data_IF_559454622822
#
_entry.id   IF_559454622822
#
_cell.length_a   1.000
_cell.length_b   1.000
_cell.length_c   1.000
_cell.angle_alpha   90.00
_cell.angle_beta   90.00
_cell.angle_gamma   90.00
#
_symmetry.space_group_name_H-M   'P 1'
#
loop_
_entity.id
_entity.type
_entity.pdbx_description
1 polymer ?
#
# COMPACT_ATOMS: atom_id res chain seq x y z
N UNK A 1 18.31 37.71 9.22
CA UNK A 1 16.98 36.41 8.93
C UNK A 1 16.81 35.88 7.78
N UNK A 2 17.69 36.17 6.54
CA UNK A 2 18.37 35.89 5.38
C UNK A 2 18.41 34.63 5.03
N UNK A 3 18.76 33.16 5.94
CA UNK A 3 19.26 32.02 5.68
C UNK A 3 18.58 31.21 6.27
N UNK A 4 17.27 31.59 6.82
CA UNK A 4 16.29 30.57 7.13
C UNK A 4 15.56 29.52 6.71
N UNK A 5 15.30 30.29 5.51
CA UNK A 5 14.57 29.20 4.04
C UNK A 5 15.65 28.19 4.07
N UNK A 6 17.39 28.60 3.83
CA UNK A 6 17.86 27.60 3.38
C UNK A 6 18.47 26.46 4.02
N UNK A 7 18.57 27.01 5.68
CA UNK A 7 18.69 26.17 6.77
C UNK A 7 17.67 24.79 6.87
N UNK A 8 16.47 25.71 6.89
CA UNK A 8 15.18 24.65 6.22
C UNK A 8 15.15 23.46 5.37
N UNK A 9 16.00 23.85 4.08
CA UNK A 9 16.02 22.81 3.08
C UNK A 9 16.88 21.85 3.41
N UNK A 10 18.32 22.47 4.21
CA UNK A 10 19.66 21.66 4.55
C UNK A 10 18.86 20.62 5.27
N UNK A 11 18.52 20.62 6.30
CA UNK A 11 17.43 19.81 7.26
C UNK A 11 16.84 18.89 6.94
N UNK A 12 16.11 18.58 5.72
CA UNK A 12 14.85 18.11 5.15
C UNK A 12 16.16 17.48 4.31
N UNK A 13 17.48 17.13 4.10
CA UNK A 13 18.02 16.22 3.48
C UNK A 13 18.79 15.49 4.27
N UNK A 14 18.73 15.21 5.77
CA UNK A 14 19.07 14.11 6.55
C UNK A 14 17.85 12.59 6.08
N UNK A 15 17.55 12.43 4.95
CA UNK A 15 17.08 10.80 4.81
C UNK A 15 17.50 9.65 4.87
N UNK A 16 17.66 9.57 6.62
CA UNK A 16 18.23 8.09 7.04
C UNK A 16 17.62 6.80 6.20
N UNK A 17 18.27 6.15 5.05
CA UNK A 17 17.62 5.26 4.50
C UNK A 17 17.93 4.04 5.83
N UNK A 18 16.50 4.18 6.24
CA UNK A 18 15.82 2.66 7.10
C UNK A 18 15.24 1.51 6.70
N UNK A 19 15.56 0.87 7.02
CA UNK A 19 14.72 -0.70 6.37
C UNK A 19 13.42 -0.52 7.04
N UNK A 20 12.30 -0.50 5.60
CA UNK A 20 11.35 -0.45 6.10
C UNK A 20 10.70 -2.17 5.87
N UNK A 21 9.72 -2.61 6.75
CA UNK A 21 9.38 -4.02 6.44
C UNK A 21 7.91 -3.77 5.94
N UNK A 22 7.10 -2.41 5.77
CA UNK A 22 5.82 -2.66 5.30
C UNK A 22 5.62 -1.22 4.89
N UNK A 23 5.15 -1.59 3.81
CA UNK A 23 4.85 -0.22 2.63
C UNK A 23 3.00 -0.30 2.14
N UNK A 24 2.27 0.73 2.39
CA UNK A 24 0.84 0.42 2.62
C UNK A 24 0.60 0.22 0.37
N UNK A 25 0.13 -0.79 0.16
CA UNK A 25 -0.45 -0.28 -1.15
C UNK A 25 -1.80 -0.03 -1.00
N UNK A 26 -2.11 0.61 -2.33
CA UNK A 26 -3.57 1.12 -2.84
C UNK A 26 -4.40 0.85 -2.51
N UNK A 27 -5.40 1.15 -1.78
CA UNK A 27 -6.87 1.01 -1.43
C UNK A 27 -7.23 1.17 -2.67
N UNK A 28 -7.92 -0.35 -3.23
CA UNK A 28 -8.71 -0.94 -4.63
C UNK A 28 -10.26 -0.40 -4.38
N UNK A 29 -10.48 0.77 -4.70
CA UNK A 29 -12.23 1.27 -4.21
C UNK A 29 -12.73 1.21 -5.69
N UNK A 30 -13.50 0.23 -6.08
CA UNK A 30 -13.35 0.24 -7.49
C UNK A 30 -15.04 1.01 -7.83
N UNK A 31 -15.49 1.45 -6.68
CA UNK A 31 -16.80 2.19 -7.11
C UNK A 31 -18.10 1.35 -7.89
N UNK A 32 -18.00 0.33 -7.69
CA UNK A 32 -19.02 -0.63 -9.08
C UNK A 32 -20.53 0.09 -8.22
N UNK A 33 -21.36 -0.10 -9.10
CA UNK A 33 -22.95 0.69 -8.97
C UNK A 33 -23.62 -0.23 -9.39
N UNK A 34 -23.68 -1.46 -10.18
CA UNK A 34 -24.53 -1.87 -11.26
C UNK A 34 -23.88 -3.60 -11.11
N UNK A 35 -24.78 -4.59 -11.27
CA UNK A 35 -24.53 -5.63 -11.75
C UNK A 35 -24.14 -5.97 -13.17
N UNK A 36 -22.86 -6.77 -13.44
CA UNK A 36 -21.98 -7.09 -14.28
C UNK A 36 -20.63 -5.85 -14.96
N UNK A 37 -21.29 -5.11 -13.83
CA UNK A 37 -19.94 -4.00 -13.87
C UNK A 37 -18.37 -4.38 -13.40
N UNK A 38 -17.56 -4.31 -14.10
CA UNK A 38 -16.02 -4.91 -14.10
C UNK A 38 -14.99 -3.41 -13.81
N UNK A 39 -14.12 -2.94 -12.83
CA UNK A 39 -12.70 -2.33 -12.85
C UNK A 39 -11.63 -2.79 -12.93
N UNK A 40 -10.88 -1.86 -13.75
CA UNK A 40 -9.18 -2.73 -13.57
C UNK A 40 -8.50 -1.27 -13.29
N UNK A 41 -7.76 -1.41 -12.52
CA UNK A 41 -6.94 -0.02 -12.25
C UNK A 41 -5.45 -0.26 -12.11
N UNK A 42 -4.77 0.53 -12.71
CA UNK A 42 -3.13 0.31 -13.17
C UNK A 42 -2.57 1.32 -12.07
N UNK A 43 -1.41 1.35 -11.60
CA UNK A 43 -1.00 2.09 -10.46
C UNK A 43 0.57 2.13 -10.42
N UNK A 44 1.22 2.71 -11.69
CA UNK A 44 2.95 2.78 -11.61
C UNK A 44 3.19 3.72 -10.58
N UNK A 45 4.34 3.84 -9.73
CA UNK A 45 5.19 4.65 -8.83
C UNK A 45 6.41 4.05 -8.78
N UNK A 46 7.46 5.10 -8.87
CA UNK A 46 9.03 4.69 -8.53
C UNK A 46 8.97 3.62 -7.42
N UNK A 47 9.90 2.44 -8.00
CA UNK A 47 10.07 1.34 -7.23
C UNK A 47 8.61 0.40 -6.89
N UNK A 48 7.95 0.94 -7.41
CA UNK A 48 6.48 -0.34 -7.56
C UNK A 48 5.46 -0.28 -8.62
N UNK A 49 4.90 -1.30 -9.00
CA UNK A 49 3.92 -1.28 -10.05
C UNK A 49 2.80 -2.69 -9.19
N UNK A 50 1.64 -1.52 -9.22
CA UNK A 50 0.28 -1.98 -8.47
C UNK A 50 -1.20 -2.22 -9.40
N UNK A 51 -1.82 -3.18 -9.53
CA UNK A 51 -2.50 -3.85 -10.81
C UNK A 51 -3.84 -3.86 -9.51
N UNK A 52 -5.11 -3.39 -9.85
CA UNK A 52 -6.53 -3.46 -9.18
C UNK A 52 -7.56 -3.99 -10.11
N UNK A 53 -8.29 -4.82 -9.67
CA UNK A 53 -9.38 -5.93 -10.48
C UNK A 53 -10.59 -5.65 -9.56
N UNK A 54 -11.96 -5.25 -9.91
CA UNK A 54 -13.04 -6.06 -9.23
C UNK A 54 -14.07 -6.06 -10.34
N UNK A 55 -15.05 -7.09 -10.13
CA UNK A 55 -16.33 -7.34 -10.72
C UNK A 55 -17.44 -7.56 -9.73
N UNK A 56 -18.49 -7.17 -10.42
CA UNK A 56 -20.02 -7.22 -9.35
C UNK A 56 -20.75 -8.57 -10.32
N UNK A 57 -20.40 -9.30 -9.85
CA UNK A 57 -22.00 -10.83 -10.79
C UNK A 57 -23.38 -9.76 -9.84
N UNK A 58 -23.66 -9.20 -9.23
CA UNK A 58 -25.19 -9.17 -8.39
C UNK A 58 -24.99 -7.36 -8.60
N UNK A 59 -26.32 -7.03 -7.79
CA UNK A 59 -26.31 -5.74 -7.75
C UNK A 59 -26.17 -5.08 -6.09
N UNK A 60 -25.15 -5.72 -6.12
CA UNK A 60 -24.69 -5.28 -4.13
C UNK A 60 -23.59 -6.25 -3.73
N UNK A 61 -23.23 -7.32 -4.36
CA UNK A 61 -21.89 -8.08 -4.40
C UNK A 61 -20.63 -8.34 -5.41
N UNK A 62 -19.78 -7.85 -4.74
CA UNK A 62 -18.86 -7.49 -5.66
C UNK A 62 -17.27 -8.01 -4.72
N UNK A 63 -16.63 -8.85 -6.19
CA UNK A 63 -15.14 -9.27 -5.53
C UNK A 63 -14.27 -8.17 -6.16
N UNK A 64 -13.13 -8.05 -5.24
CA UNK A 64 -12.24 -7.71 -5.31
C UNK A 64 -10.56 -8.55 -5.92
N UNK A 65 -9.51 -8.53 -6.71
CA UNK A 65 -8.28 -8.78 -6.81
C UNK A 65 -6.86 -7.40 -6.57
N UNK A 66 -6.33 -7.34 -5.96
CA UNK A 66 -4.82 -6.70 -5.49
C UNK A 66 -3.90 -7.38 -6.34
N UNK A 67 -2.50 -6.60 -6.81
CA UNK A 67 -1.75 -7.47 -7.17
C UNK A 67 -0.31 -6.12 -7.20
N UNK A 68 0.40 -6.50 -6.88
CA UNK A 68 1.90 -5.44 -6.28
C UNK A 68 3.12 -6.38 -6.44
N UNK A 69 3.49 -5.48 -7.43
CA UNK A 69 5.35 -5.42 -7.44
C UNK A 69 6.54 -4.37 -6.99
N UNK A 70 7.45 -5.18 -6.10
CA UNK A 70 8.11 -3.89 -5.44
C UNK A 70 9.72 -4.01 -5.76
N UNK A 71 10.42 -2.81 -6.36
CA UNK A 71 11.55 -3.08 -7.17
C UNK A 71 12.73 -2.08 -6.60
N UNK A 72 13.69 -2.72 -6.40
CA UNK A 72 14.56 -1.38 -5.72
C UNK A 72 14.72 -0.38 -7.60
N UNK A 73 15.11 0.76 -6.88
CA UNK A 73 15.17 2.16 -7.85
C UNK A 73 16.38 1.62 -8.41
N UNK A 74 16.88 1.64 -9.64
CA UNK A 74 17.57 1.43 -10.86
C UNK A 74 18.82 2.24 -10.84
N UNK A 75 18.64 4.02 -9.89
CA UNK A 75 19.46 4.80 -9.47
C UNK A 75 20.17 4.19 -8.15
N UNK A 76 19.98 3.43 -7.38
CA UNK A 76 20.30 3.06 -5.98
C UNK A 76 20.68 2.08 -5.90
N UNK A 77 22.08 1.44 -6.51
CA UNK A 77 22.44 0.24 -6.34
C UNK A 77 23.32 -0.24 -4.94
N UNK A 78 22.80 0.58 -3.62
CA UNK A 78 23.62 0.18 -2.76
C UNK A 78 22.66 -0.19 -1.72
N UNK A 79 21.49 0.11 -1.44
CA UNK A 79 20.97 -0.11 -0.29
C UNK A 79 19.28 0.07 -0.85
N UNK A 80 18.34 -1.51 -0.52
CA UNK A 80 17.30 -1.62 -1.49
C UNK A 80 15.73 -2.51 -0.58
N UNK A 81 14.71 -2.48 -1.32
CA UNK A 81 13.45 -2.98 -0.83
C UNK A 81 12.97 -3.68 -1.87
N UNK A 82 12.45 -4.44 -2.15
CA UNK A 82 11.64 -5.75 -3.12
C UNK A 82 10.77 -6.62 -2.61
N UNK A 83 9.88 -7.16 -3.39
CA UNK A 83 8.93 -7.92 -2.89
C UNK A 83 7.48 -7.81 -3.90
N UNK A 84 7.07 -8.93 -3.50
CA UNK A 84 5.58 -8.97 -4.09
C UNK A 84 4.21 -9.19 -3.42
N UNK A 85 3.14 -8.95 -3.48
CA UNK A 85 2.10 -9.07 -2.75
C UNK A 85 0.75 -9.12 -3.93
N UNK A 86 0.02 -10.34 -3.18
CA UNK A 86 -1.00 -10.40 -4.08
C UNK A 86 -2.33 -10.93 -2.88
N UNK A 87 -3.10 -9.73 -3.34
CA UNK A 87 -4.52 -10.11 -2.15
C UNK A 87 -6.40 -9.78 -2.68
N UNK A 88 -6.80 -10.97 -2.25
CA UNK A 88 -8.32 -10.72 -2.95
C UNK A 88 -9.56 -10.16 -1.85
N UNK A 89 -10.46 -10.03 -2.25
CA UNK A 89 -11.69 -9.74 -1.39
C UNK A 89 -13.03 -9.82 -1.96
N UNK A 90 -14.07 -10.13 -0.89
CA UNK A 90 -15.25 -9.89 -1.39
C UNK A 90 -16.12 -9.29 -0.62
N UNK A 91 -16.92 -8.43 -0.82
CA UNK A 91 -17.61 -7.61 -0.30
C UNK A 91 -19.24 -6.67 -0.80
N UNK A 92 -19.46 -6.21 -0.17
CA UNK A 92 -21.05 -5.24 -0.32
C UNK A 92 -20.87 -4.09 -0.49
N UNK A 93 -21.57 -3.53 -1.63
CA UNK A 93 -22.23 -2.05 -1.92
C UNK A 93 -22.92 -2.39 -1.93
N UNK A 94 -23.31 -0.49 -1.59
CA UNK A 94 -24.82 -0.23 -1.88
C UNK A 94 -25.31 1.72 -2.73
N UNK A 95 -26.05 1.79 -3.43
CA UNK A 95 -25.80 2.59 -3.54
C UNK A 95 -27.11 3.59 -3.12
N UNK A 96 -26.91 4.64 -2.04
CA UNK A 96 -28.01 5.06 -1.52
C UNK A 96 -28.33 6.66 -1.78
N UNK A 97 -27.68 6.77 -3.35
CA UNK A 97 -28.18 8.10 -3.60
C UNK A 97 -27.80 8.16 -5.00
N UNK A 98 -27.97 9.14 -6.20
CA UNK A 98 -27.92 9.20 -7.03
C UNK A 98 -26.77 9.24 -7.93
N UNK A 99 -25.61 9.61 -6.63
CA UNK A 99 -24.10 9.77 -6.81
C UNK A 99 -23.70 9.48 -5.65
N UNK A 100 -24.48 8.58 -4.63
CA UNK A 100 -23.50 8.71 -3.39
C UNK A 100 -23.46 6.98 -3.11
N UNK A 101 -22.19 6.31 -3.07
CA UNK A 101 -21.77 4.92 -2.71
C UNK A 101 -21.04 4.51 -1.44
N UNK A 102 -21.96 3.59 -0.98
CA UNK A 102 -20.70 3.01 -0.06
C UNK A 102 -20.52 1.70 0.04
N UNK A 103 -19.39 1.14 0.29
CA UNK A 103 -19.34 -0.24 0.32
C UNK A 103 -18.23 -0.59 1.25
N UNK A 104 -18.35 -1.52 1.23
CA UNK A 104 -17.07 -2.83 2.63
C UNK A 104 -17.11 -4.10 1.95
N UNK A 105 -15.58 -4.28 1.87
CA UNK A 105 -14.91 -5.78 1.38
C UNK A 105 -14.33 -5.93 2.74
N UNK A 106 -14.20 -7.43 2.64
CA UNK A 106 -12.96 -8.32 3.47
C UNK A 106 -11.98 -8.39 2.19
N UNK A 107 -10.67 -8.44 3.06
CA UNK A 107 -9.83 -8.95 1.96
C UNK A 107 -8.87 -10.08 3.07
N UNK A 108 -7.93 -10.45 2.31
CA UNK A 108 -6.77 -11.76 2.49
C UNK A 108 -5.94 -11.61 1.60
N UNK A 109 -4.66 -11.20 1.96
CA UNK A 109 -3.44 -11.05 1.54
C UNK A 109 -2.25 -11.77 1.71
N UNK A 110 -1.08 -12.36 1.06
CA UNK A 110 -0.10 -12.96 0.60
C UNK A 110 1.09 -12.47 0.23
N UNK A 111 1.96 -12.35 0.94
CA UNK A 111 3.41 -12.00 0.02
C UNK A 111 4.75 -11.81 0.17
N UNK A 112 5.77 -11.76 -0.16
CA UNK A 112 7.86 -11.45 0.14
C UNK A 112 7.69 -10.30 0.13
N UNK A 113 8.84 -10.17 1.34
CA UNK A 113 9.61 -8.89 1.51
C UNK A 113 11.11 -9.32 1.15
N UNK A 114 11.77 -8.66 0.44
CA UNK A 114 13.20 -8.41 1.02
C UNK A 114 13.65 -7.22 1.67
N UNK A 115 14.96 -6.67 2.23
CA UNK A 115 15.41 -5.77 2.15
C UNK A 115 16.87 -6.02 2.24
N UNK A 116 17.65 -5.52 1.45
CA UNK A 116 19.22 -5.67 1.30
C UNK A 116 20.15 -3.67 1.45
N UNK A 117 20.88 -4.21 2.27
CA UNK A 117 21.40 -2.76 2.53
C UNK A 117 23.02 -3.47 3.07
N UNK A 118 23.55 -3.82 1.65
CA UNK A 118 24.96 -3.97 1.59
C UNK A 118 26.00 -2.73 2.78
N UNK A 119 25.44 -1.73 2.21
CA UNK A 119 26.47 -0.74 3.47
C UNK A 119 26.24 -0.95 4.68
N UNK A 120 25.06 -1.66 5.36
CA UNK A 120 25.31 -2.48 6.89
C UNK A 120 26.55 -3.04 7.40
N UNK A 121 27.04 -4.15 6.42
CA UNK A 121 27.76 -4.84 6.33
C UNK A 121 29.42 -4.05 6.34
N UNK A 122 29.97 -2.61 6.32
CA UNK A 122 30.91 -2.19 6.36
C UNK A 122 30.99 -2.13 7.65
N UNK A 123 30.15 -1.41 8.22
CA UNK A 123 29.83 -1.47 9.55
C UNK A 123 29.69 -2.47 11.02
N UNK A 124 29.14 -4.10 9.96
CA UNK A 124 28.80 -4.73 10.98
C UNK A 124 29.88 -6.55 9.90
N UNK A 125 31.17 -6.67 10.02
CA UNK A 125 31.37 -7.61 9.18
C UNK A 125 31.24 -8.70 9.67
N UNK A 126 30.68 -9.13 9.07
CA UNK A 126 29.93 -11.19 9.42
C UNK A 126 28.26 -10.83 9.02
N UNK A 127 27.77 -9.90 9.01
CA UNK A 127 26.13 -10.04 8.47
C UNK A 127 26.27 -9.60 7.02
N UNK A 128 24.99 -10.78 6.17
CA UNK A 128 24.55 -10.52 4.76
C UNK A 128 24.51 -9.29 4.24
N UNK A 129 24.12 -8.29 5.22
CA UNK A 129 23.23 -7.11 4.87
C UNK A 129 21.18 -7.47 4.74
N UNK A 130 21.14 -8.85 4.52
CA UNK A 130 19.91 -9.11 3.50
C UNK A 130 18.89 -9.61 4.96
N UNK A 131 17.93 -9.30 4.56
CA UNK A 131 16.14 -10.02 5.28
C UNK A 131 15.67 -10.71 4.62
N UNK A 132 14.49 -11.64 4.72
CA UNK A 132 13.61 -11.52 4.05
C UNK A 132 12.57 -12.29 4.67
N UNK A 133 10.80 -12.14 4.45
CA UNK A 133 10.30 -12.73 5.10
C UNK A 133 8.73 -12.63 4.36
N UNK A 134 8.44 -13.88 4.67
CA UNK A 134 6.51 -13.80 3.97
C UNK A 134 5.63 -13.03 5.04
N UNK A 135 4.84 -12.12 4.29
CA UNK A 135 4.04 -11.57 5.05
C UNK A 135 2.52 -11.79 4.37
N UNK A 136 1.91 -12.50 5.45
CA UNK A 136 0.42 -12.49 5.40
C UNK A 136 -0.85 -11.47 5.67
N UNK A 137 -1.83 -11.09 5.40
CA UNK A 137 -2.40 -9.58 5.08
C UNK A 137 -4.10 -10.33 5.38
N UNK A 138 -4.73 -9.54 6.61
CA UNK A 138 -6.28 -10.09 6.83
C UNK A 138 -6.56 -8.41 6.75
N UNK A 139 -8.45 -8.80 6.39
CA UNK A 139 -8.57 -7.34 6.99
C UNK A 139 -10.20 -6.69 6.29
N UNK A 140 -10.47 -5.39 6.95
CA UNK A 140 -11.22 -5.00 6.12
C UNK A 140 -11.24 -3.55 5.59
N UNK A 141 -11.98 -3.43 4.56
CA UNK A 141 -11.90 -2.13 3.72
C UNK A 141 -13.17 -1.55 4.04
N UNK A 142 -13.33 -0.42 4.05
CA UNK A 142 -15.11 0.81 3.66
C UNK A 142 -14.60 1.57 3.03
N UNK A 143 -15.53 2.06 2.21
CA UNK A 143 -16.01 3.75 1.89
C UNK A 143 -16.89 4.33 1.69
N UNK A 144 -16.79 5.31 1.70
CA UNK A 144 -18.05 6.14 1.23
C UNK A 144 -17.57 7.19 0.17
N UNK A 145 -18.59 7.53 -1.07
CA UNK A 145 -17.70 8.22 -1.98
C UNK A 145 -19.14 9.12 -2.64
N UNK A 146 -18.83 9.96 -3.20
CA UNK A 146 -19.55 10.47 -4.56
C UNK A 146 -18.88 10.00 -5.77
N UNK A 147 -20.03 9.08 -6.55
CA UNK A 147 -19.42 8.65 -8.16
C UNK A 147 -20.33 9.22 -9.28
N UNK A 148 -19.80 9.79 -9.97
CA UNK A 148 -20.33 10.39 -11.68
C UNK A 148 -19.90 9.27 -12.56
N UNK A 149 -20.15 10.22 -13.50
CA UNK A 149 -19.79 9.54 -15.17
C UNK A 149 -17.87 10.24 -15.02
N UNK A 150 -17.89 11.66 -14.57
CA UNK A 150 -16.41 11.71 -14.85
C UNK A 150 -15.78 12.32 -13.71
N UNK A 151 -15.89 11.87 -12.38
CA UNK A 151 -15.28 12.47 -11.22
C UNK A 151 -15.82 11.30 -10.00
N UNK A 152 -15.02 11.20 -9.30
CA UNK A 152 -14.95 10.23 -8.07
C UNK A 152 -14.60 11.03 -6.86
N UNK A 153 -15.18 11.19 -6.08
CA UNK A 153 -14.54 11.97 -4.37
C UNK A 153 -14.80 10.57 -3.37
N UNK A 154 -14.07 9.79 -2.87
CA UNK A 154 -14.06 8.54 -2.08
C UNK A 154 -13.09 9.10 -0.60
N UNK A 155 -13.72 8.38 0.79
CA UNK A 155 -13.00 8.74 1.75
C UNK A 155 -13.44 7.15 2.23
N UNK A 156 -12.25 6.50 2.72
CA UNK A 156 -11.85 5.04 2.74
C UNK A 156 -10.75 5.00 3.91
N UNK A 157 -11.26 3.65 5.09
CA UNK A 157 -10.45 3.54 5.91
C UNK A 157 -10.20 1.68 5.87
N UNK A 158 -9.36 1.49 5.69
CA UNK A 158 -8.58 -0.07 5.38
C UNK A 158 -8.46 -0.46 7.31
N UNK A 159 -8.81 -1.45 8.09
CA UNK A 159 -8.17 -2.16 9.22
C UNK A 159 -7.95 -3.49 8.72
N UNK A 160 -6.25 -3.66 9.28
CA UNK A 160 -6.05 -5.14 8.48
C UNK A 160 -4.70 -5.29 9.96
N UNK A 161 -4.52 -6.85 9.93
CA UNK A 161 -3.90 -7.25 10.46
C UNK A 161 -2.95 -7.95 9.59
N UNK A 162 -1.46 -7.67 9.94
CA UNK A 162 -0.43 -8.28 9.09
C UNK A 162 0.56 -9.04 10.11
N UNK A 163 0.45 -10.53 9.17
CA UNK A 163 1.79 -11.39 9.55
C UNK A 163 2.82 -11.59 9.02
N UNK A 164 4.32 -11.67 9.69
CA UNK A 164 5.46 -12.34 8.72
C UNK A 164 5.50 -13.45 9.03
N UNK A 165 6.04 -14.03 8.58
CA UNK A 165 6.96 -15.79 8.69
C UNK A 165 8.05 -15.91 8.08
N UNK A 166 7.96 -17.06 8.04
CA UNK A 166 9.81 -17.49 7.80
C UNK A 166 10.73 -16.51 7.34
N UNK A 167 10.72 -15.81 8.26
CA UNK A 167 11.84 -14.72 8.60
C UNK A 167 13.14 -15.25 8.74
N UNK A 168 14.21 -14.84 7.69
CA UNK A 168 15.37 -15.19 7.06
C UNK A 168 16.73 -14.33 7.23
N UNK A 169 18.02 -14.88 6.99
CA UNK A 169 18.88 -14.14 6.89
C UNK A 169 20.01 -13.15 7.96
N UNK A 170 20.52 -12.49 7.48
CA UNK A 170 21.71 -11.71 8.42
C UNK A 170 21.66 -10.02 8.66
N UNK A 171 21.18 -9.64 9.17
CA UNK A 171 21.20 -8.06 8.87
C UNK A 171 21.27 -7.70 9.96
N UNK A 172 22.12 -6.75 10.48
CA UNK A 172 22.31 -5.15 11.57
C UNK A 172 22.31 -4.45 10.97
N UNK A 173 21.06 -3.14 11.83
CA UNK A 173 21.12 -1.91 10.73
C UNK A 173 20.89 -1.16 12.72
N UNK A 174 21.75 -0.25 12.77
CA UNK A 174 21.89 0.45 14.05
C UNK A 174 21.80 -0.23 14.97
N UNK A 175 22.84 -0.64 15.06
CA UNK A 175 22.94 -1.57 16.07
C UNK A 175 22.56 -2.70 16.82
N UNK A 176 21.04 -3.13 15.88
CA UNK A 176 19.92 -4.02 16.21
C UNK A 176 19.91 -4.84 15.22
N UNK A 177 19.83 -6.63 15.51
CA UNK A 177 19.38 -7.21 14.87
C UNK A 177 18.33 -7.26 14.36
N UNK A 178 17.84 -6.97 12.50
CA UNK A 178 16.89 -6.76 12.34
C UNK A 178 15.82 -8.44 12.10
N UNK A 179 16.80 -9.59 12.15
CA UNK A 179 15.74 -10.35 11.97
C UNK A 179 15.31 -10.75 13.47
N UNK A 180 15.82 -10.53 14.44
CA UNK A 180 15.10 -10.99 16.17
C UNK A 180 14.37 -9.12 16.25
N UNK A 181 14.42 -8.11 15.80
CA UNK A 181 13.94 -7.49 15.54
C UNK A 181 12.26 -7.37 15.15
N UNK A 182 12.18 -8.16 13.66
CA UNK A 182 10.94 -8.60 12.68
C UNK A 182 10.15 -9.62 13.69
N UNK A 183 10.80 -10.52 13.83
CA UNK A 183 10.41 -11.95 14.97
C UNK A 183 9.71 -11.35 15.96
N UNK A 184 10.02 -10.36 16.78
CA UNK A 184 9.38 -10.00 17.55
C UNK A 184 8.18 -9.18 17.71
N UNK A 185 8.25 -8.36 16.71
CA UNK A 185 7.21 -7.80 16.18
C UNK A 185 6.78 -7.85 14.97
N UNK A 186 6.29 -9.20 14.62
CA UNK A 186 5.78 -10.19 13.31
C UNK A 186 4.36 -9.88 13.59
N UNK A 187 3.23 -9.40 14.13
CA UNK A 187 2.21 -9.71 14.39
C UNK A 187 1.44 -8.06 15.04
N UNK A 188 0.93 -6.99 13.60
CA UNK A 188 0.04 -5.92 13.60
C UNK A 188 -1.12 -5.52 13.21
N UNK A 189 -1.32 -4.70 13.81
CA UNK A 189 -2.52 -4.09 13.54
C UNK A 189 -2.93 -2.93 12.80
N UNK A 190 -3.39 -2.55 11.99
CA UNK A 190 -3.17 -1.47 11.30
C UNK A 190 -4.22 -1.14 11.34
N UNK A 191 -4.45 0.68 10.80
CA UNK A 191 -5.62 1.62 10.46
C UNK A 191 -4.94 2.60 9.29
N UNK A 192 -5.54 2.46 8.21
CA UNK A 192 -5.21 2.79 6.93
C UNK A 192 -6.13 3.82 6.43
N UNK A 193 -6.63 5.16 7.12
CA UNK A 193 -7.51 5.86 6.00
C UNK A 193 -6.67 7.03 5.10
N UNK A 194 -8.10 6.92 4.29
CA UNK A 194 -7.30 7.15 2.72
C UNK A 194 -8.48 8.22 1.86
N UNK A 195 -7.90 9.47 0.95
CA UNK A 195 -8.75 10.00 0.42
C UNK A 195 -8.58 9.50 -1.50
N UNK A 196 -9.62 9.42 -2.05
CA UNK A 196 -9.15 9.15 -3.55
C UNK A 196 -10.09 10.32 -3.88
N UNK A 197 -9.42 10.60 -5.22
CA UNK A 197 -9.84 11.45 -6.20
C UNK A 197 -10.22 10.69 -7.65
N UNK A 198 -10.47 10.82 -8.42
CA UNK A 198 -10.59 10.48 -9.76
C UNK A 198 -11.28 11.32 -10.84
N UNK A 199 -10.93 11.79 -12.19
CA UNK A 199 -10.82 12.46 -12.89
C UNK A 199 -11.14 12.22 -14.13
N UNK A 200 -11.92 12.13 -15.14
CA UNK A 200 -11.37 11.65 -16.62
C UNK A 200 -12.80 11.78 -17.40
N UNK A 201 -12.78 10.84 -18.41
CA UNK A 201 -14.05 10.58 -19.11
C UNK A 201 -14.56 9.45 -19.10
N UNK A 202 -15.80 8.99 -19.62
CA UNK A 202 -16.91 8.19 -19.07
C UNK A 202 -16.17 6.67 -19.59
N UNK A 203 -15.90 6.04 -18.16
CA UNK A 203 -14.81 4.67 -18.49
C UNK A 203 -13.47 5.02 -17.95
N UNK A 204 -12.93 5.91 -18.60
CA UNK A 204 -11.12 6.09 -18.00
C UNK A 204 -11.31 6.79 -17.49
N UNK A 205 -10.94 7.11 -15.84
CA UNK A 205 -10.71 7.97 -14.96
C UNK A 205 -8.86 7.71 -14.69
N UNK A 206 -8.45 9.15 -14.45
CA UNK A 206 -7.31 9.30 -13.73
C UNK A 206 -7.13 9.30 -12.04
N UNK A 207 -6.85 8.69 -11.45
CA UNK A 207 -6.55 8.23 -9.91
C UNK A 207 -5.45 9.06 -9.36
N UNK A 208 -5.89 9.56 -8.33
CA UNK A 208 -4.71 10.42 -7.35
C UNK A 208 -5.49 10.03 -5.49
N UNK A 209 -4.64 9.23 -5.05
CA UNK A 209 -5.05 8.65 -3.62
C UNK A 209 -3.73 9.22 -2.91
N UNK A 210 -4.56 9.61 -1.54
CA UNK A 210 -3.69 10.01 -0.06
C UNK A 210 -4.01 9.18 0.78
N UNK A 211 -3.03 9.19 1.52
CA UNK A 211 -3.41 7.52 2.78
C UNK A 211 -2.06 7.72 3.61
N UNK A 212 -2.52 7.42 4.98
CA UNK A 212 -1.79 7.37 6.19
C UNK A 212 -1.85 5.72 6.65
N UNK A 213 -0.75 5.19 7.29
CA UNK A 213 -0.95 4.03 7.60
C UNK A 213 -0.64 4.44 9.21
N UNK A 214 -1.53 3.74 10.10
CA UNK A 214 -1.22 4.18 11.64
C UNK A 214 -0.76 2.52 12.21
N UNK A 215 -0.07 2.14 12.64
CA UNK A 215 0.22 0.86 13.36
C UNK A 215 0.06 1.31 14.90
N UNK A 216 -1.35 0.32 15.24
CA UNK A 216 -1.88 0.56 16.33
C UNK A 216 -1.14 -0.63 17.64
N UNK A 217 -0.53 -1.57 17.40
CA UNK A 217 0.61 -2.39 18.16
C UNK A 217 1.52 -1.91 18.24
N UNK A 218 2.00 -1.45 17.30
CA UNK A 218 3.72 -1.09 17.52
C UNK A 218 4.15 0.70 16.85
N UNK A 219 3.42 2.02 17.58
CA UNK A 219 3.75 3.13 16.72
C UNK A 219 5.06 3.21 15.84
N UNK A 220 6.11 2.71 16.69
CA UNK A 220 7.50 2.92 15.87
C UNK A 220 8.24 1.75 14.97
N UNK A 221 7.22 0.94 14.87
CA UNK A 221 7.70 0.21 13.78
C UNK A 221 7.98 0.48 12.03
N UNK A 222 8.87 0.18 11.94
CA UNK A 222 9.86 0.94 10.79
C UNK A 222 8.71 0.07 9.53
N UNK A 223 7.88 1.60 9.28
CA UNK A 223 7.16 1.47 8.15
C UNK A 223 6.74 2.30 6.85
N UNK A 224 6.32 2.55 6.10
CA UNK A 224 6.13 3.82 5.19
C UNK A 224 4.90 4.14 6.30
N UNK A 225 4.93 5.48 6.81
CA UNK A 225 3.57 6.09 7.56
C UNK A 225 2.61 6.69 6.68
N UNK A 226 2.62 7.27 5.19
CA UNK A 226 2.06 8.00 4.15
C UNK A 226 2.53 7.36 2.68
N UNK A 227 1.48 7.13 1.99
CA UNK A 227 1.61 7.38 1.14
C UNK A 227 0.34 7.78 -0.33
N UNK A 228 1.66 8.66 -1.29
CA UNK A 228 0.53 8.68 -2.76
C UNK A 228 0.61 8.19 -3.78
N UNK A 229 -0.26 7.76 -4.59
CA UNK A 229 -0.30 7.37 -5.70
C UNK A 229 -1.08 7.78 -6.59
N UNK A 230 -0.45 7.60 -7.84
CA UNK A 230 -1.09 8.16 -8.85
C UNK A 230 -1.69 6.97 -10.09
N UNK A 231 -2.64 6.59 -10.54
CA UNK A 231 -2.98 5.42 -11.58
C UNK A 231 -3.82 6.20 -12.75
N UNK A 232 -4.59 4.35 -13.38
CA UNK A 232 -5.76 5.02 -14.58
C UNK A 232 -6.22 3.80 -14.35
N UNK A 233 -7.71 4.37 -13.98
CA UNK A 233 -8.66 3.31 -13.80
C UNK A 233 -9.83 3.07 -15.02
N UNK A 234 -10.15 2.09 -15.52
CA UNK A 234 -11.13 1.29 -16.57
C UNK A 234 -12.42 0.85 -15.95
N UNK A 235 -13.53 1.43 -16.04
CA UNK A 235 -14.63 0.77 -15.91
C UNK A 235 -15.50 0.40 -17.03
N UNK A 236 -16.22 -0.68 -17.00
CA UNK A 236 -17.19 -0.94 -18.52
C UNK A 236 -18.18 -2.11 -17.35
N UNK A 237 -19.28 -2.04 -18.22
CA UNK A 237 -20.12 -2.71 -17.65
C UNK A 237 -20.85 -3.97 -19.27
N UNK A 238 -20.63 -5.00 -18.57
CA UNK A 238 -20.80 -6.67 -19.64
C UNK A 238 -22.61 -6.25 -19.93
#
# INVERSE_FOLDING_TARGET
MRYLPLLLCTALLLYHCSPKYYTPNTQNLPMLSKKHQANCTIVPLAGRIEAMGAYSPTDNIAALVNGGYYYENLNDTTNGGSGAFAEAGVGYYYKFAKYGLWDIYTLAGYGTIENHFPSSVDAHPGTTGKIRASVARGGIQSSVGFTSEYFDAVASVRITTLQYANISGSFVFDSTNQVSYLTQNNSMFLAEPAITLRGGYAGIKAQLQLGRSYNLTFPEFRQDKSWFTFGIGYTFGL
#
